data_IF_347223110452
#
_entry.id   IF_347223110452
#
_cell.length_a   1.000
_cell.length_b   1.000
_cell.length_c   1.000
_cell.angle_alpha   90.00
_cell.angle_beta   90.00
_cell.angle_gamma   90.00
#
_symmetry.space_group_name_H-M   'P 1'
#
loop_
_entity.id
_entity.type
_entity.pdbx_description
1 polymer ?
#
# COMPACT_ATOMS: atom_id res chain seq x y z
N UNK A 1 21.43 45.10 44.08
CA UNK A 1 20.61 46.45 44.56
C UNK A 1 19.27 46.01 43.86
N UNK A 2 17.99 45.74 44.65
CA UNK A 2 16.70 45.58 43.68
C UNK A 2 16.27 47.27 44.21
N UNK A 3 14.85 48.01 44.01
CA UNK A 3 13.98 47.22 43.54
C UNK A 3 12.84 47.40 42.46
N UNK A 4 11.64 46.68 42.22
CA UNK A 4 10.62 46.57 42.89
C UNK A 4 9.54 47.88 43.04
N UNK A 5 8.43 47.35 42.32
CA UNK A 5 6.81 47.87 42.59
C UNK A 5 6.75 48.08 41.03
N UNK A 6 5.27 46.98 41.28
CA UNK A 6 3.62 47.02 41.86
C UNK A 6 2.40 48.51 41.50
N UNK A 7 1.41 48.24 41.15
CA UNK A 7 0.38 48.38 41.34
C UNK A 7 -0.05 48.88 40.04
N UNK A 8 -1.44 47.71 39.67
CA UNK A 8 -3.04 47.78 40.26
C UNK A 8 -3.70 49.24 40.41
N UNK A 9 -4.95 48.84 39.62
CA UNK A 9 -6.27 49.68 40.52
C UNK A 9 -6.55 50.78 39.00
N UNK A 10 -7.78 50.70 38.80
CA UNK A 10 -9.55 50.04 38.86
C UNK A 10 -10.08 51.57 38.46
N UNK A 11 -11.25 51.09 37.66
CA UNK A 11 -12.82 51.50 37.25
C UNK A 11 -13.02 52.18 36.83
N UNK A 12 -13.97 52.60 35.51
CA UNK A 12 -15.32 52.37 35.96
C UNK A 12 -15.53 53.10 35.26
N UNK A 13 -17.49 53.29 34.75
CA UNK A 13 -18.31 54.00 34.61
C UNK A 13 -18.79 54.34 33.17
N UNK A 14 -20.14 54.10 32.50
CA UNK A 14 -21.48 54.02 32.95
C UNK A 14 -22.31 53.22 31.88
N UNK A 15 -23.32 52.47 32.25
CA UNK A 15 -24.22 52.69 32.21
C UNK A 15 -25.53 53.21 31.19
N UNK A 16 -26.35 52.52 30.81
CA UNK A 16 -27.64 52.04 31.81
C UNK A 16 -28.71 51.49 31.11
N UNK A 17 -29.78 50.81 32.13
CA UNK A 17 -30.47 49.93 32.03
C UNK A 17 -31.66 49.74 31.00
N UNK A 18 -32.72 48.89 31.52
CA UNK A 18 -32.88 48.26 32.32
C UNK A 18 -34.15 47.35 32.23
N UNK A 19 -34.22 46.52 33.44
CA UNK A 19 -35.91 46.00 33.62
C UNK A 19 -36.61 44.85 32.83
N UNK A 20 -35.98 43.46 32.81
CA UNK A 20 -36.58 42.42 33.38
C UNK A 20 -38.24 42.80 34.76
N UNK A 21 -39.43 42.38 34.69
CA UNK A 21 -39.21 40.45 35.48
C UNK A 21 -40.26 39.81 34.75
N UNK A 22 -39.92 38.40 34.53
CA UNK A 22 -41.30 37.59 35.62
C UNK A 22 -42.23 37.46 35.70
N UNK A 23 -42.77 36.64 35.09
CA UNK A 23 -43.65 35.08 35.82
C UNK A 23 -44.43 34.16 35.32
N UNK A 24 -43.58 33.15 35.25
CA UNK A 24 -44.80 31.80 35.26
C UNK A 24 -46.33 31.69 35.20
N UNK A 25 -47.07 31.19 34.38
CA UNK A 25 -47.49 29.43 34.42
C UNK A 25 -49.03 29.41 34.32
N UNK A 26 -48.96 28.24 33.78
CA UNK A 26 -50.71 27.48 33.72
C UNK A 26 -51.58 27.36 32.75
N UNK A 27 -51.56 26.02 32.23
CA UNK A 27 -52.80 25.63 31.91
C UNK A 27 -54.06 25.90 31.21
N UNK A 28 -54.65 25.21 29.89
CA UNK A 28 -55.70 24.85 29.41
C UNK A 28 -57.00 24.84 30.26
N UNK A 29 -57.96 24.57 29.55
CA UNK A 29 -58.83 24.33 28.58
C UNK A 29 -59.95 25.00 27.50
N UNK A 30 -60.22 24.73 26.42
CA UNK A 30 -61.68 24.60 25.90
C UNK A 30 -61.26 24.74 23.95
N UNK A 31 -61.80 23.97 23.17
CA UNK A 31 -63.09 23.68 22.81
C UNK A 31 -63.52 22.68 21.80
N UNK A 32 -64.13 21.56 22.03
CA UNK A 32 -64.23 20.62 21.27
C UNK A 32 -64.75 21.54 19.67
N UNK A 33 -64.09 21.09 18.58
CA UNK A 33 -64.97 21.00 17.50
C UNK A 33 -64.37 20.00 16.78
N UNK A 34 -65.30 19.25 15.89
CA UNK A 34 -65.54 18.02 14.96
C UNK A 34 -65.10 18.35 13.78
N UNK A 35 -64.09 17.93 13.27
CA UNK A 35 -63.36 17.72 11.92
C UNK A 35 -63.76 16.81 11.08
N UNK A 36 -64.62 16.30 10.15
CA UNK A 36 -64.67 15.20 9.38
C UNK A 36 -63.51 14.97 8.47
N UNK A 37 -62.93 13.86 7.77
CA UNK A 37 -61.43 13.64 7.10
C UNK A 37 -61.60 14.22 5.97
N UNK A 38 -60.33 15.04 5.75
CA UNK A 38 -60.20 15.21 4.06
C UNK A 38 -59.50 14.34 3.47
N UNK A 39 -59.90 14.02 2.18
CA UNK A 39 -59.33 13.01 1.44
C UNK A 39 -58.18 13.22 0.68
N UNK A 40 -56.86 12.17 0.93
CA UNK A 40 -55.73 12.63 0.18
C UNK A 40 -55.66 12.58 -1.02
N UNK A 41 -55.17 13.47 -1.52
CA UNK A 41 -55.04 13.63 -3.25
C UNK A 41 -54.21 12.26 -3.59
N UNK A 42 -54.42 11.91 -5.03
CA UNK A 42 -53.73 10.80 -5.60
C UNK A 42 -52.35 11.21 -6.36
N UNK A 43 -51.22 9.79 -5.52
CA UNK A 43 -49.53 9.90 -5.72
C UNK A 43 -49.48 10.17 -6.80
N UNK A 44 -48.91 11.31 -7.30
CA UNK A 44 -48.45 10.84 -8.80
C UNK A 44 -47.22 9.52 -8.62
N UNK A 45 -47.04 8.80 -9.00
CA UNK A 45 -46.16 7.58 -9.32
C UNK A 45 -45.08 8.63 -10.19
N UNK A 46 -43.68 8.72 -9.89
CA UNK A 46 -42.34 9.02 -10.34
C UNK A 46 -42.08 7.51 -11.08
N UNK A 47 -42.13 7.36 -12.26
CA UNK A 47 -41.41 6.30 -12.80
C UNK A 47 -39.98 6.65 -12.91
N UNK A 48 -39.01 6.32 -12.21
CA UNK A 48 -37.65 6.42 -12.69
C UNK A 48 -37.33 5.11 -13.41
N UNK A 49 -36.82 5.98 -15.00
CA UNK A 49 -36.76 4.82 -15.80
C UNK A 49 -35.21 4.52 -15.44
N UNK A 50 -34.64 3.21 -15.18
CA UNK A 50 -33.77 2.94 -14.57
C UNK A 50 -33.23 2.80 -16.34
N UNK A 51 -32.07 3.40 -16.47
CA UNK A 51 -31.44 2.79 -18.20
C UNK A 51 -30.52 1.45 -17.75
N UNK A 52 -31.25 0.53 -18.39
CA UNK A 52 -30.73 -1.05 -18.16
C UNK A 52 -29.49 -0.48 -19.53
N UNK A 53 -28.33 -0.34 -18.61
CA UNK A 53 -26.90 -0.38 -19.89
C UNK A 53 -27.10 -1.91 -20.20
N UNK A 54 -27.53 -2.39 -21.17
CA UNK A 54 -27.54 -3.46 -22.35
C UNK A 54 -25.60 -3.84 -22.36
N UNK A 55 -25.39 -4.53 -20.67
CA UNK A 55 -23.90 -4.89 -20.97
C UNK A 55 -23.73 -5.89 -22.38
N UNK A 56 -22.71 -5.94 -22.91
CA UNK A 56 -22.07 -6.73 -24.19
C UNK A 56 -21.87 -7.81 -23.73
N UNK A 57 -22.85 -9.27 -24.05
CA UNK A 57 -22.79 -10.32 -23.64
C UNK A 57 -21.29 -11.14 -23.80
N UNK A 58 -20.19 -10.53 -24.69
CA UNK A 58 -19.02 -10.89 -25.47
C UNK A 58 -18.03 -10.85 -24.44
N UNK A 59 -17.74 -9.89 -23.31
CA UNK A 59 -17.09 -9.27 -22.29
C UNK A 59 -16.93 -10.30 -20.98
N UNK A 60 -16.86 -11.25 -21.24
CA UNK A 60 -17.15 -12.22 -20.04
C UNK A 60 -16.41 -13.43 -20.29
N UNK A 61 -15.35 -13.85 -20.89
CA UNK A 61 -15.07 -15.00 -20.94
C UNK A 61 -12.95 -15.19 -20.86
N UNK A 62 -12.89 -14.30 -19.86
CA UNK A 62 -12.08 -13.87 -19.07
C UNK A 62 -11.93 -13.35 -17.64
N UNK A 63 -13.35 -13.03 -17.09
CA UNK A 63 -13.44 -13.03 -15.76
C UNK A 63 -12.75 -14.06 -15.28
N UNK A 64 -11.76 -15.14 -15.09
CA UNK A 64 -11.75 -16.25 -13.89
C UNK A 64 -12.54 -15.74 -12.88
N UNK A 65 -13.23 -17.23 -12.70
CA UNK A 65 -14.28 -17.05 -11.66
C UNK A 65 -13.71 -16.19 -10.40
N UNK A 66 -14.09 -15.30 -9.83
CA UNK A 66 -13.65 -14.71 -8.95
C UNK A 66 -13.47 -15.51 -7.70
N UNK A 67 -12.13 -16.57 -7.28
CA UNK A 67 -12.36 -17.44 -6.59
C UNK A 67 -12.66 -16.93 -4.51
N UNK A 68 -12.41 -15.31 -4.82
CA UNK A 68 -12.18 -14.71 -3.48
C UNK A 68 -12.82 -13.81 -4.23
N UNK A 69 -14.75 -13.55 -3.24
CA UNK A 69 -15.41 -12.15 -3.03
C UNK A 69 -14.86 -11.34 -2.03
N UNK A 70 -14.43 -10.14 -2.86
CA UNK A 70 -14.00 -9.45 -1.44
C UNK A 70 -15.15 -9.73 -0.18
N UNK A 71 -14.41 -10.03 0.80
CA UNK A 71 -15.32 -9.73 2.46
C UNK A 71 -15.94 -10.85 2.65
N UNK A 72 -16.63 -12.28 2.08
CA UNK A 72 -17.28 -13.08 2.93
C UNK A 72 -16.84 -13.82 4.07
N UNK A 73 -15.38 -14.64 3.78
CA UNK A 73 -14.32 -14.90 5.20
C UNK A 73 -13.54 -13.86 5.37
N UNK A 74 -13.41 -13.17 6.79
CA UNK A 74 -12.67 -11.78 7.21
C UNK A 74 -11.06 -12.40 6.95
N UNK A 75 -10.34 -11.00 6.86
CA UNK A 75 -8.64 -11.39 7.03
C UNK A 75 -7.95 -12.42 7.60
N UNK A 76 -7.48 -13.27 7.25
CA UNK A 76 -7.00 -14.57 7.73
C UNK A 76 -5.79 -13.49 8.44
N UNK A 77 -5.67 -13.46 10.09
CA UNK A 77 -4.42 -13.38 11.05
C UNK A 77 -3.73 -14.35 11.16
N UNK A 78 -2.04 -14.20 10.89
CA UNK A 78 -1.53 -15.15 11.33
C UNK A 78 -0.40 -14.69 12.34
N UNK A 79 0.20 -15.17 13.75
CA UNK A 79 0.79 -14.74 14.18
C UNK A 79 2.32 -15.73 14.48
N UNK A 80 3.50 -15.50 14.40
CA UNK A 80 4.97 -16.20 13.90
C UNK A 80 5.35 -15.77 14.84
N UNK A 81 6.38 -16.52 15.47
CA UNK A 81 7.60 -15.73 16.03
C UNK A 81 8.67 -15.89 14.88
N UNK A 82 9.32 -14.43 14.79
CA UNK A 82 10.31 -13.70 14.15
C UNK A 82 11.64 -15.02 13.79
N UNK A 83 11.85 -15.15 15.15
CA UNK A 83 12.76 -16.21 14.24
C UNK A 83 11.80 -17.31 13.44
N UNK A 84 11.10 -17.72 13.07
CA UNK A 84 11.05 -18.68 11.84
C UNK A 84 10.72 -20.04 12.45
N UNK A 85 10.21 -20.38 13.68
CA UNK A 85 10.44 -21.44 14.81
C UNK A 85 8.81 -22.17 14.68
N UNK A 86 8.05 -21.40 14.28
CA UNK A 86 6.68 -21.29 14.03
C UNK A 86 5.95 -21.59 12.05
N UNK A 87 7.01 -21.74 11.50
CA UNK A 87 6.79 -22.03 10.11
C UNK A 87 5.72 -22.73 9.76
N UNK A 88 5.51 -23.67 10.35
CA UNK A 88 4.36 -24.59 10.43
C UNK A 88 2.96 -24.08 9.97
N UNK A 89 2.51 -22.72 10.77
CA UNK A 89 1.64 -21.91 11.08
C UNK A 89 1.20 -21.62 9.51
N UNK A 90 2.36 -21.31 8.63
CA UNK A 90 2.43 -20.65 7.31
C UNK A 90 2.38 -21.33 6.38
N UNK A 91 0.96 -22.68 6.25
CA UNK A 91 0.73 -24.02 5.46
C UNK A 91 -0.69 -22.70 4.50
N UNK A 92 -1.52 -22.53 5.61
CA UNK A 92 -2.19 -21.42 4.98
C UNK A 92 -2.54 -20.48 4.12
N UNK A 93 -1.39 -19.82 4.67
CA UNK A 93 -1.08 -18.35 4.07
C UNK A 93 -0.27 -19.17 2.38
N UNK A 94 0.82 -20.07 2.65
CA UNK A 94 1.20 -20.45 1.27
C UNK A 94 0.07 -21.03 0.45
N UNK A 95 -1.57 -21.75 1.07
CA UNK A 95 -2.03 -21.89 0.15
C UNK A 95 -3.30 -20.67 -0.41
N UNK A 96 -3.27 -19.81 0.79
CA UNK A 96 -3.93 -18.52 -0.35
C UNK A 96 -3.37 -17.94 -1.23
N UNK A 97 -1.97 -17.84 -1.24
CA UNK A 97 -1.07 -17.55 -2.20
C UNK A 97 -1.30 -17.97 -3.12
N UNK A 98 -1.33 -19.31 -3.45
CA UNK A 98 -1.54 -20.26 -4.51
C UNK A 98 -2.70 -20.27 -5.06
N UNK A 99 -3.23 -19.93 -4.09
CA UNK A 99 -5.14 -19.56 -5.01
C UNK A 99 -5.49 -18.26 -5.14
N UNK A 100 -4.10 -16.99 -5.38
CA UNK A 100 -4.40 -16.04 -5.72
C UNK A 100 -5.00 -14.88 -4.77
N UNK A 101 -4.38 -15.13 -3.67
CA UNK A 101 -4.35 -14.57 -2.40
C UNK A 101 -3.81 -12.78 -2.55
N UNK A 102 -4.16 -11.83 -2.21
CA UNK A 102 -3.42 -10.48 -1.92
C UNK A 102 -3.02 -10.21 -0.29
N UNK A 103 -1.62 -10.38 0.26
CA UNK A 103 -1.25 -10.32 1.74
C UNK A 103 0.07 -9.56 1.92
N UNK A 104 0.28 -9.68 3.40
CA UNK A 104 1.35 -9.02 3.86
C UNK A 104 2.06 -9.65 4.51
N UNK A 105 3.60 -9.26 4.41
CA UNK A 105 4.37 -10.55 5.52
C UNK A 105 5.45 -9.75 5.55
N UNK A 106 5.97 -9.98 6.81
CA UNK A 106 7.39 -9.11 7.07
C UNK A 106 8.31 -9.40 6.37
N UNK A 107 9.43 -8.73 6.26
CA UNK A 107 10.72 -8.45 5.38
C UNK A 107 12.17 -8.47 6.47
N UNK A 108 13.08 -8.27 6.38
CA UNK A 108 14.28 -8.47 6.82
C UNK A 108 14.48 -6.46 7.04
N UNK A 109 13.47 -5.61 6.34
CA UNK A 109 13.54 -4.51 6.47
C UNK A 109 12.17 -3.99 7.17
N UNK A 110 10.86 -3.93 6.52
CA UNK A 110 9.43 -3.34 6.24
C UNK A 110 8.25 -4.49 6.33
N UNK A 111 7.46 -4.02 6.53
CA UNK A 111 6.41 -5.11 5.86
C UNK A 111 6.21 -4.90 4.57
N UNK A 112 5.72 -5.76 3.52
CA UNK A 112 5.57 -6.00 2.36
C UNK A 112 4.01 -6.75 1.82
N UNK A 113 3.57 -6.23 1.13
CA UNK A 113 2.06 -6.18 0.60
C UNK A 113 3.16 -7.11 -0.50
N UNK A 114 2.26 -8.50 -0.93
CA UNK A 114 2.67 -10.05 -1.79
C UNK A 114 1.76 -10.19 -2.51
N UNK A 115 1.51 -10.58 -3.43
CA UNK A 115 0.78 -12.04 -4.09
C UNK A 115 1.63 -13.02 -4.95
N UNK A 116 1.25 -13.73 -5.75
CA UNK A 116 1.55 -14.78 -6.97
C UNK A 116 2.00 -14.09 -8.24
N UNK A 117 2.87 -14.12 -8.58
CA UNK A 117 3.07 -13.57 -9.24
C UNK A 117 2.30 -14.35 -10.74
N UNK A 118 2.43 -15.50 -11.05
CA UNK A 118 1.59 -16.08 -11.82
C UNK A 118 0.00 -15.23 -11.75
N UNK A 119 -0.56 -14.99 -11.40
CA UNK A 119 -1.99 -14.70 -10.94
C UNK A 119 -1.86 -13.27 -11.66
N UNK A 120 -2.64 -13.06 -12.98
CA UNK A 120 -2.85 -11.38 -12.97
C UNK A 120 -3.81 -10.82 -12.43
N UNK A 121 -4.48 -11.33 -12.01
CA UNK A 121 -5.61 -10.84 -11.06
C UNK A 121 -5.22 -10.41 -9.65
N UNK A 122 -4.41 -11.16 -9.43
CA UNK A 122 -3.77 -10.63 -7.68
C UNK A 122 -2.73 -9.37 -7.68
N UNK A 123 -2.43 -9.67 -9.18
CA UNK A 123 -0.68 -8.33 -9.21
C UNK A 123 -1.93 -7.03 -9.69
N UNK A 124 -2.84 -7.14 -10.61
CA UNK A 124 -4.08 -5.80 -10.75
C UNK A 124 -4.75 -5.43 -9.11
N UNK A 125 -4.77 -6.47 -8.25
CA UNK A 125 -5.20 -6.16 -6.77
C UNK A 125 -3.79 -5.59 -6.19
N UNK A 126 -2.92 -6.35 -6.26
CA UNK A 126 -1.99 -6.05 -5.33
C UNK A 126 -1.65 -3.98 -5.49
N UNK A 127 -1.27 -3.89 -7.17
CA UNK A 127 -1.07 -2.16 -7.56
C UNK A 127 -2.58 -1.27 -7.18
N UNK A 128 -3.71 -1.65 -7.00
CA UNK A 128 -4.38 -0.92 -6.35
C UNK A 128 -4.36 -0.84 -4.90
N UNK A 129 -4.08 -1.81 -4.55
CA UNK A 129 -3.53 -1.69 -3.02
C UNK A 129 -2.37 -0.73 -2.57
N UNK A 130 -1.43 -0.91 -3.52
CA UNK A 130 -0.17 -0.22 -3.86
C UNK A 130 -0.24 1.33 -4.71
N UNK A 131 -1.49 1.66 -5.11
CA UNK A 131 -1.55 2.96 -6.04
C UNK A 131 -1.56 4.19 -5.18
N UNK A 132 -1.47 3.83 -3.75
CA UNK A 132 -2.00 5.20 -2.67
C UNK A 132 -0.20 5.28 -2.29
N UNK A 133 0.47 4.07 -2.54
CA UNK A 133 1.88 4.06 -1.77
C UNK A 133 2.93 4.33 -3.12
N UNK A 134 3.11 5.21 -3.26
CA UNK A 134 4.10 5.88 -4.38
C UNK A 134 5.53 5.43 -4.77
N UNK A 135 5.17 3.73 -4.55
CA UNK A 135 6.61 2.61 -5.16
C UNK A 135 6.24 2.78 -6.33
N UNK A 136 7.40 3.38 -7.21
CA UNK A 136 7.69 3.39 -8.63
C UNK A 136 7.78 1.86 -9.52
N UNK A 137 8.18 1.42 -8.95
CA UNK A 137 8.47 0.10 -9.05
C UNK A 137 8.35 -1.56 -8.01
N UNK A 138 7.28 -2.29 -8.96
CA UNK A 138 6.71 -3.50 -8.34
C UNK A 138 8.48 -4.30 -7.87
N UNK A 139 8.40 -5.14 -7.09
CA UNK A 139 9.81 -6.02 -6.56
C UNK A 139 9.66 -7.18 -6.81
N UNK A 140 10.17 -8.12 -7.42
CA UNK A 140 10.42 -10.08 -7.36
C UNK A 140 11.24 -9.93 -6.23
N UNK A 141 10.69 -10.83 -5.56
CA UNK A 141 11.33 -11.59 -4.24
C UNK A 141 11.13 -13.53 -5.20
N UNK A 142 12.59 -13.74 -5.43
CA UNK A 142 12.63 -15.18 -5.97
C UNK A 142 12.79 -16.16 -4.86
N UNK A 143 11.82 -17.27 -5.42
CA UNK A 143 11.96 -18.48 -4.42
C UNK A 143 13.82 -19.14 -3.84
N UNK A 144 14.58 -19.24 -5.14
CA UNK A 144 16.03 -18.87 -4.99
C UNK A 144 16.65 -17.58 -5.46
N UNK A 145 17.84 -17.48 -4.54
CA UNK A 145 19.08 -16.89 -4.36
C UNK A 145 20.05 -17.11 -5.93
N UNK A 146 19.54 -18.22 -6.54
CA UNK A 146 20.54 -18.40 -7.88
C UNK A 146 20.26 -17.81 -9.20
N UNK A 147 18.58 -17.58 -8.72
CA UNK A 147 17.91 -16.59 -9.95
C UNK A 147 18.27 -15.00 -10.35
N UNK A 148 18.63 -14.59 -9.04
CA UNK A 148 19.45 -13.18 -9.07
C UNK A 148 20.72 -13.24 -9.31
N UNK A 149 21.81 -14.02 -8.86
CA UNK A 149 22.88 -14.38 -9.47
C UNK A 149 23.21 -14.02 -11.08
N UNK A 150 21.92 -15.37 -11.84
CA UNK A 150 21.90 -15.52 -12.84
C UNK A 150 21.56 -14.23 -13.40
N UNK A 151 21.01 -13.33 -13.13
CA UNK A 151 20.41 -12.44 -13.42
C UNK A 151 21.35 -11.04 -13.66
N UNK A 152 22.74 -11.16 -12.57
CA UNK A 152 23.62 -10.37 -12.42
C UNK A 152 24.79 -10.74 -13.02
N UNK A 153 24.65 -12.00 -13.19
CA UNK A 153 25.97 -12.63 -14.20
C UNK A 153 27.12 -12.63 -13.01
N UNK A 154 26.40 -12.72 -11.22
CA UNK A 154 27.87 -13.35 -10.70
C UNK A 154 28.37 -12.11 -10.11
N UNK A 155 28.02 -10.98 -10.42
CA UNK A 155 28.46 -9.65 -9.37
C UNK A 155 28.21 -9.66 -8.36
N UNK A 156 26.95 -9.81 -7.16
CA UNK A 156 26.44 -9.75 -6.69
C UNK A 156 27.10 -10.79 -5.36
N UNK A 157 27.69 -10.71 -4.63
CA UNK A 157 27.56 -11.62 -3.15
C UNK A 157 26.03 -11.86 -2.25
N UNK A 158 25.69 -12.96 -2.00
CA UNK A 158 24.51 -13.30 -0.81
C UNK A 158 24.17 -11.89 0.32
N UNK A 159 25.21 -11.88 0.89
CA UNK A 159 25.07 -11.04 2.18
C UNK A 159 25.23 -9.67 1.41
N UNK A 160 25.47 -9.51 0.30
CA UNK A 160 24.91 -7.96 -0.09
C UNK A 160 23.80 -7.93 -0.76
N UNK A 161 22.97 -8.86 -0.73
CA UNK A 161 21.70 -8.70 -1.62
C UNK A 161 20.50 -8.68 -0.71
N UNK A 162 20.51 -8.69 0.34
CA UNK A 162 19.35 -8.93 1.65
C UNK A 162 19.17 -7.91 2.01
N UNK A 163 20.03 -6.87 1.78
CA UNK A 163 19.58 -5.25 2.14
C UNK A 163 19.33 -4.44 1.28
N UNK A 164 19.30 -4.57 -0.12
CA UNK A 164 19.30 -3.86 -1.65
C UNK A 164 18.10 -4.33 -2.25
N UNK A 165 18.00 -3.30 -3.00
CA UNK A 165 17.06 -4.13 -3.91
C UNK A 165 17.49 -3.38 -5.49
N UNK A 166 17.34 -4.01 -6.62
CA UNK A 166 17.69 -4.02 -7.72
C UNK A 166 17.05 -3.62 -8.87
N UNK A 167 16.55 -2.49 -9.41
CA UNK A 167 16.03 -2.03 -10.23
C UNK A 167 16.49 -2.91 -11.47
N UNK A 168 16.53 -3.55 -12.29
CA UNK A 168 16.91 -4.50 -13.28
C UNK A 168 16.08 -3.64 -14.66
N UNK A 169 16.60 -3.73 -15.65
CA UNK A 169 15.97 -4.12 -17.00
C UNK A 169 15.15 -5.17 -17.58
N UNK A 170 13.82 -5.05 -17.81
CA UNK A 170 13.14 -6.29 -18.32
C UNK A 170 13.39 -6.93 -19.49
N UNK A 171 14.13 -7.91 -19.06
CA UNK A 171 14.85 -8.83 -19.97
C UNK A 171 13.73 -10.40 -20.08
N UNK A 172 14.51 -11.35 -21.18
CA UNK A 172 13.63 -12.32 -21.39
C UNK A 172 13.82 -13.69 -20.10
N UNK A 173 14.81 -13.22 -19.33
CA UNK A 173 14.85 -13.71 -18.36
C UNK A 173 14.12 -13.71 -17.08
N UNK A 174 13.58 -12.55 -17.45
CA UNK A 174 12.22 -12.04 -16.18
C UNK A 174 10.69 -13.33 -16.69
N UNK A 175 9.88 -13.93 -15.31
CA UNK A 175 8.77 -13.95 -15.95
C UNK A 175 7.73 -13.17 -16.81
N UNK A 176 7.17 -13.38 -18.06
CA UNK A 176 6.44 -12.73 -18.84
C UNK A 176 5.34 -11.93 -18.36
N UNK A 177 4.76 -11.93 -17.12
CA UNK A 177 4.11 -11.22 -16.15
C UNK A 177 4.70 -9.91 -15.58
N UNK A 178 6.22 -10.02 -15.48
CA UNK A 178 6.96 -8.82 -14.60
C UNK A 178 6.97 -7.67 -16.21
N UNK A 179 7.02 -8.61 -17.26
CA UNK A 179 7.68 -7.34 -18.92
C UNK A 179 5.90 -7.57 -19.42
N UNK A 180 4.95 -7.88 -19.29
CA UNK A 180 3.82 -7.35 -19.75
C UNK A 180 2.72 -7.50 -18.81
N UNK A 181 2.23 -6.27 -18.63
CA UNK A 181 0.89 -6.20 -17.76
C UNK A 181 -0.19 -6.86 -18.78
N UNK A 182 -0.90 -7.37 -17.95
CA UNK A 182 -2.41 -8.08 -17.92
C UNK A 182 -2.59 -8.77 -19.22
N UNK A 183 -4.11 -8.78 -19.47
CA UNK A 183 -4.51 -9.67 -20.76
C UNK A 183 -5.32 -9.20 -21.67
N UNK A 184 -5.93 -7.69 -21.61
CA UNK A 184 -6.08 -6.82 -22.70
C UNK A 184 -5.88 -5.57 -23.31
N UNK A 185 -5.51 -5.58 -24.38
CA UNK A 185 -4.80 -4.41 -25.94
C UNK A 185 -4.64 -3.04 -25.10
N UNK A 186 -4.25 -2.41 -24.03
CA UNK A 186 -4.20 -1.51 -23.48
C UNK A 186 -3.25 -1.42 -22.68
N UNK A 187 -1.75 -2.26 -22.70
CA UNK A 187 -0.19 -2.34 -22.30
C UNK A 187 0.31 -1.71 -22.65
N UNK A 188 1.15 -0.76 -21.45
CA UNK A 188 2.31 -0.24 -21.32
C UNK A 188 3.30 -1.75 -21.09
N UNK A 189 4.69 -1.84 -21.92
CA UNK A 189 5.75 -2.54 -21.44
C UNK A 189 6.30 -2.05 -20.30
N UNK A 190 6.11 -2.79 -19.05
CA UNK A 190 7.62 -2.55 -18.27
C UNK A 190 8.66 -2.56 -18.70
N UNK A 191 9.76 -0.84 -18.70
CA UNK A 191 10.74 -1.38 -18.83
C UNK A 191 11.99 -1.90 -17.92
N UNK A 192 11.28 -1.74 -16.25
CA UNK A 192 11.96 -2.01 -15.60
C UNK A 192 11.24 -2.76 -14.43
N UNK A 193 12.15 -3.96 -13.54
CA UNK A 193 11.27 -4.97 -12.58
C UNK A 193 12.35 -4.67 -11.39
N UNK A 194 12.24 -3.96 -10.05
CA UNK A 194 12.91 -4.56 -8.80
C UNK A 194 13.38 -5.99 -8.47
N UNK A 195 14.21 -6.51 -8.03
CA UNK A 195 14.49 -7.60 -7.81
C UNK A 195 15.48 -7.60 -6.28
N UNK A 196 14.70 -8.22 -5.60
CA UNK A 196 15.47 -8.23 -4.28
C UNK A 196 15.25 -9.93 -3.14
N UNK A 197 16.14 -10.32 -2.27
CA UNK A 197 16.10 -11.09 -1.88
C UNK A 197 16.37 -11.45 -0.42
N UNK A 198 15.05 -11.10 0.51
CA UNK A 198 15.26 -10.69 1.87
C UNK A 198 15.43 -11.60 2.72
N UNK A 199 16.49 -11.54 3.45
CA UNK A 199 16.69 -12.43 4.65
C UNK A 199 15.93 -12.03 5.97
N UNK A 200 14.81 -13.02 5.88
CA UNK A 200 13.68 -13.00 6.91
C UNK A 200 13.15 -14.06 7.64
N UNK A 201 13.57 -14.98 8.44
CA UNK A 201 12.88 -16.44 8.20
C UNK A 201 11.33 -16.72 8.27
N UNK A 202 10.65 -15.91 8.17
CA UNK A 202 9.25 -15.87 7.85
C UNK A 202 9.64 -15.70 6.34
N UNK A 203 9.85 -15.00 5.48
CA UNK A 203 9.73 -14.80 4.31
C UNK A 203 10.21 -16.25 3.69
N UNK A 204 11.52 -16.71 4.13
CA UNK A 204 12.18 -17.66 3.42
C UNK A 204 11.06 -18.79 3.48
N UNK A 205 10.35 -19.40 5.03
CA UNK A 205 9.79 -20.51 5.02
C UNK A 205 8.67 -20.12 3.56
N UNK A 206 7.74 -19.61 3.73
CA UNK A 206 6.72 -19.15 2.42
C UNK A 206 7.74 -19.45 1.70
N UNK A 207 8.84 -18.74 1.35
CA UNK A 207 9.11 -18.96 -0.14
C UNK A 207 9.52 -19.95 -0.68
N UNK A 208 10.22 -21.32 0.05
CA UNK A 208 10.33 -22.49 0.14
C UNK A 208 9.54 -23.19 -0.02
N UNK A 209 7.89 -22.91 0.27
CA UNK A 209 7.08 -23.72 0.05
C UNK A 209 5.96 -22.97 -1.11
N UNK A 210 7.04 -22.05 -1.57
CA UNK A 210 6.19 -21.56 -3.17
C UNK A 210 6.37 -22.25 -4.61
N UNK A 211 6.12 -22.82 -5.23
CA UNK A 211 6.36 -22.82 -6.96
C UNK A 211 7.25 -21.65 -7.48
N UNK A 212 6.56 -20.93 -7.35
CA UNK A 212 6.28 -19.73 -7.95
C UNK A 212 7.20 -18.43 -7.54
N UNK A 213 8.15 -17.13 -8.12
CA UNK A 213 8.05 -16.19 -7.53
C UNK A 213 7.31 -14.81 -6.35
N UNK A 214 7.63 -14.35 -5.62
CA UNK A 214 6.80 -13.61 -5.09
C UNK A 214 6.61 -12.14 -6.06
N UNK A 215 5.84 -11.15 -6.02
CA UNK A 215 5.76 -9.85 -6.31
C UNK A 215 5.53 -9.04 -5.21
N UNK A 216 5.95 -8.27 -4.61
CA UNK A 216 5.96 -7.14 -3.70
C UNK A 216 5.79 -5.82 -4.14
N UNK A 217 5.45 -4.99 -2.77
CA UNK A 217 5.76 -3.47 -2.82
C UNK A 217 5.97 -3.20 -0.97
N UNK A 218 6.95 -2.66 -0.76
CA UNK A 218 6.57 -2.04 0.72
C UNK A 218 5.65 -1.29 1.04
N UNK A 219 5.02 -1.78 2.32
CA UNK A 219 4.03 -1.22 2.83
C UNK A 219 4.00 0.25 3.49
N UNK A 220 3.40 1.39 3.20
CA UNK A 220 3.66 2.51 3.77
C UNK A 220 1.90 3.23 3.87
N UNK A 221 1.88 4.12 4.76
CA UNK A 221 1.02 4.95 5.17
C UNK A 221 0.60 5.54 4.05
N UNK A 222 -0.79 5.24 4.00
CA UNK A 222 -1.98 6.01 2.63
C UNK A 222 -1.79 7.59 2.76
N UNK A 223 -1.54 8.45 3.63
CA UNK A 223 -1.45 9.68 4.19
C UNK A 223 -0.61 10.39 4.21
N UNK A 224 0.56 9.50 5.10
CA UNK A 224 1.88 10.53 4.90
C UNK A 224 3.15 10.27 4.41
N UNK A 225 3.12 9.10 3.38
CA UNK A 225 4.04 8.28 3.30
C UNK A 225 5.37 8.16 3.79
N UNK A 226 4.88 7.69 5.01
CA UNK A 226 5.56 7.47 6.13
C UNK A 226 5.42 5.39 6.49
N UNK A 227 6.60 4.60 6.89
CA UNK A 227 6.77 3.24 7.27
C UNK A 227 5.62 2.75 8.06
N UNK A 228 4.82 1.96 7.96
CA UNK A 228 4.01 1.31 9.30
C UNK A 228 4.87 -0.01 9.54
N UNK A 229 5.19 -0.04 11.12
CA UNK A 229 6.10 -1.10 11.12
C UNK A 229 5.06 -2.28 12.46
N UNK A 230 4.14 -1.99 12.46
CA UNK A 230 3.38 -2.76 13.31
C UNK A 230 2.60 -3.37 12.96
N UNK A 231 1.81 -4.63 12.75
CA UNK A 231 1.41 -5.15 12.44
C UNK A 231 0.03 -4.80 12.45
N UNK A 232 -0.37 -4.69 13.93
CA UNK A 232 -1.59 -4.41 14.22
C UNK A 232 -2.27 -3.54 13.27
N UNK A 233 -1.48 -2.63 13.21
CA UNK A 233 -2.22 -0.58 12.64
C UNK A 233 -2.19 -1.13 11.44
N UNK A 234 -1.53 -1.75 10.34
CA UNK A 234 -1.41 -2.39 9.31
C UNK A 234 -2.06 -3.49 8.97
N UNK A 235 -3.37 -4.13 9.86
CA UNK A 235 -4.19 -4.89 9.46
C UNK A 235 -5.60 -4.02 9.53
N UNK A 236 -5.43 -3.27 10.40
CA UNK A 236 -6.87 -2.02 10.41
C UNK A 236 -6.99 -1.33 9.47
N UNK A 237 -5.70 -0.82 8.66
CA UNK A 237 -5.92 -0.05 7.52
C UNK A 237 -6.28 -0.70 6.52
N UNK A 238 -5.54 -1.99 6.44
CA UNK A 238 -5.74 -2.95 5.10
C UNK A 238 -6.50 -3.90 4.85
N UNK A 239 -7.36 -4.18 6.12
CA UNK A 239 -8.37 -5.07 6.14
C UNK A 239 -9.59 -3.92 5.29
N UNK A 240 -10.01 -2.91 5.43
CA UNK A 240 -11.28 -2.34 4.98
C UNK A 240 -10.64 -2.26 3.28
N UNK A 241 -9.35 -2.34 2.62
CA UNK A 241 -9.04 -2.59 1.37
C UNK A 241 -9.20 -3.45 0.57
N UNK A 242 -9.48 -4.48 1.56
CA UNK A 242 -9.84 -5.53 1.01
C UNK A 242 -8.35 -6.99 0.57
N UNK A 243 -7.74 -6.93 1.87
CA UNK A 243 -6.48 -7.85 2.22
C UNK A 243 -7.20 -8.93 2.20
N UNK A 244 -6.22 -10.24 1.88
CA UNK A 244 -7.18 -11.41 2.40
C UNK A 244 -6.31 -12.18 3.37
N UNK A 245 -4.89 -11.75 3.81
CA UNK A 245 -3.94 -12.56 4.86
C UNK A 245 -3.12 -11.21 5.61
N UNK A 246 -2.67 -11.52 6.54
CA UNK A 246 -1.48 -10.87 7.43
C UNK A 246 -0.90 -11.53 8.25
N UNK A 247 0.72 -11.69 8.18
CA UNK A 247 1.49 -12.87 8.71
C UNK A 247 1.81 -11.36 9.60
N UNK A 248 1.87 -12.03 10.88
CA UNK A 248 2.88 -10.99 12.09
C UNK A 248 3.53 -11.51 12.63
N UNK A 249 4.77 -11.16 12.72
CA UNK A 249 6.00 -11.33 12.79
C UNK A 249 6.71 -10.47 13.51
N UNK A 250 5.76 -9.95 14.80
CA UNK A 250 6.65 -8.63 15.34
C UNK A 250 6.57 -7.39 14.83
N UNK A 251 7.10 -6.73 15.28
CA UNK A 251 7.41 -4.99 14.97
C UNK A 251 8.44 -5.00 14.54
N UNK A 252 8.91 -4.05 13.19
CA UNK A 252 10.19 -4.61 12.72
C UNK A 252 10.77 -3.20 12.58
N UNK A 253 12.30 -2.76 12.07
CA UNK A 253 12.60 -1.41 12.33
C UNK A 253 12.44 -0.83 11.32
N UNK A 254 12.10 0.45 11.18
CA UNK A 254 12.15 1.55 9.20
C UNK A 254 12.95 1.79 9.13
N UNK A 255 14.01 0.68 8.54
CA UNK A 255 14.86 0.70 7.97
C UNK A 255 14.91 -0.10 6.41
N UNK A 256 14.47 0.68 5.90
CA UNK A 256 14.39 0.49 3.80
C UNK A 256 15.41 0.28 3.32
N UNK A 257 15.11 -0.87 2.41
CA UNK A 257 16.26 -1.15 1.40
C UNK A 257 16.97 -0.22 0.93
N UNK A 258 18.40 -0.44 0.22
CA UNK A 258 18.89 0.38 -0.21
C UNK A 258 18.43 0.37 -1.81
N UNK A 259 18.07 1.02 -2.82
CA UNK A 259 17.43 0.96 -3.93
C UNK A 259 18.25 1.49 -4.70
N UNK A 260 19.03 0.57 -5.70
CA UNK A 260 20.06 0.77 -7.00
C UNK A 260 19.16 0.99 -8.30
N UNK A 261 19.57 1.49 -9.23
CA UNK A 261 19.45 1.64 -9.96
C UNK A 261 20.93 0.85 -11.28
N UNK A 262 20.11 -0.38 -11.70
CA UNK A 262 21.25 -1.16 -12.99
C UNK A 262 20.98 -1.04 -14.03
N UNK A 263 19.65 -0.28 -14.26
CA UNK A 263 19.64 -0.36 -16.01
C UNK A 263 20.67 1.19 -16.82
N UNK A 264 21.32 1.61 -16.44
CA UNK A 264 22.45 2.74 -16.86
C UNK A 264 23.38 1.75 -16.99
N UNK A 265 24.58 2.79 -17.41
CA UNK A 265 25.75 1.95 -17.97
C UNK A 265 26.63 1.66 -16.53
N UNK A 266 26.29 2.75 -15.45
CA UNK A 266 26.77 2.74 -13.97
C UNK A 266 25.36 2.37 -12.74
N UNK A 267 25.65 1.49 -11.55
CA UNK A 267 25.16 0.98 -10.70
C UNK A 267 24.78 2.56 -10.26
N UNK A 268 23.17 3.19 -10.04
CA UNK A 268 23.34 3.89 -9.49
C UNK A 268 22.43 4.27 -8.29
N UNK A 269 22.36 4.76 -6.79
CA UNK A 269 21.83 4.47 -5.90
C UNK A 269 20.73 5.45 -5.95
N UNK A 270 19.31 5.06 -6.20
CA UNK A 270 18.02 6.25 -6.08
C UNK A 270 17.76 6.42 -4.49
N UNK A 271 18.03 5.31 -3.78
CA UNK A 271 17.50 5.89 -2.31
C UNK A 271 18.78 4.84 -1.30
N UNK A 272 19.09 5.49 -0.57
CA UNK A 272 20.41 5.33 0.50
C UNK A 272 19.12 4.50 2.17
N UNK A 273 19.47 3.47 1.98
CA UNK A 273 18.54 2.68 3.09
C UNK A 273 19.59 1.59 3.81
N UNK A 274 18.80 0.80 4.00
CA UNK A 274 20.22 -0.65 5.30
C UNK A 274 21.32 -0.98 4.82
N UNK A 275 21.47 -1.14 3.29
CA UNK A 275 22.91 -1.25 2.50
C UNK A 275 23.83 -0.04 2.82
N UNK A 276 25.06 -0.43 3.02
CA UNK A 276 25.91 0.67 2.51
C UNK A 276 26.22 1.09 0.96
N UNK A 277 26.82 2.35 0.78
CA UNK A 277 27.20 2.65 -0.58
C UNK A 277 28.27 1.49 -0.96
N UNK A 278 28.53 0.99 -1.90
CA UNK A 278 29.71 -0.20 -2.14
C UNK A 278 30.56 0.93 -3.48
N UNK A 279 31.72 0.58 -3.41
CA UNK A 279 32.61 1.26 -4.37
C UNK A 279 31.98 1.23 -5.81
N UNK A 280 31.61 0.30 -6.37
CA UNK A 280 30.98 0.56 -7.52
C UNK A 280 29.59 1.02 -7.70
N UNK A 281 29.31 1.63 -6.52
CA UNK A 281 27.69 2.35 -6.92
C UNK A 281 27.92 3.82 -6.90
N UNK A 282 26.98 4.31 -7.45
CA UNK A 282 27.49 5.99 -7.81
C UNK A 282 26.42 6.45 -7.01
N UNK A 283 26.55 7.53 -6.28
CA UNK A 283 25.16 8.50 -5.62
C UNK A 283 24.67 8.98 -7.18
N UNK A 284 23.32 9.55 -6.87
CA UNK A 284 22.64 10.51 -8.18
C UNK A 284 23.02 11.60 -7.90
N UNK A 285 23.90 12.26 -6.79
CA UNK A 285 24.13 13.78 -6.94
C UNK A 285 26.00 13.34 -7.39
N UNK A 286 26.84 12.33 -7.67
CA UNK A 286 27.93 12.41 -8.41
C UNK A 286 27.34 12.70 -9.78
N UNK A 287 26.35 12.54 -10.01
CA UNK A 287 26.00 12.15 -11.86
C UNK A 287 25.38 13.70 -12.42
N UNK A 288 25.27 14.70 -11.77
CA UNK A 288 25.23 15.99 -11.95
C UNK A 288 26.25 16.79 -12.34
N UNK A 289 27.37 16.74 -11.51
CA UNK A 289 29.02 16.85 -11.63
C UNK A 289 29.54 16.52 -12.66
N UNK A 290 29.11 15.40 -13.05
CA UNK A 290 29.77 14.76 -14.62
C UNK A 290 29.12 14.80 -15.82
N UNK A 291 27.62 15.46 -15.57
CA UNK A 291 27.23 15.63 -16.85
C UNK A 291 28.23 16.79 -17.78
N UNK A 292 28.85 16.38 -19.17
CA UNK A 292 29.59 17.96 -19.61
C UNK A 292 28.80 18.72 -20.50
N UNK A 293 28.22 19.72 -19.96
CA UNK A 293 27.76 20.64 -20.40
C UNK A 293 28.47 20.99 -21.98
N UNK A 294 27.73 20.15 -22.66
CA UNK A 294 27.76 20.63 -24.78
C UNK A 294 26.64 21.51 -24.40
N UNK A 295 27.13 22.83 -24.22
CA UNK A 295 26.78 23.71 -24.91
C UNK A 295 26.61 23.59 -26.52
N UNK A 296 25.86 23.95 -27.06
CA UNK A 296 25.20 23.48 -28.65
C UNK A 296 25.40 25.32 -28.95
N UNK A 297 26.74 25.84 -29.60
CA UNK A 297 27.06 27.08 -29.97
C UNK A 297 26.77 27.08 -31.54
N UNK A 298 25.44 27.45 -31.95
CA UNK A 298 24.55 27.33 -33.10
C UNK A 298 25.43 28.98 -33.74
N UNK A 299 26.13 28.39 -34.73
CA UNK A 299 26.25 29.83 -36.08
C UNK A 299 25.30 30.09 -36.70
#
# INVERSE_FOLDING_TARGET
>A
MAPATATATIAAVAASSSRLPFRRAVSSPSSSQLRLPAAPPPRRASFAVVALHKRNPKRLKYASQRQFTRGDAGMLRVQVEPSGEDAWKLEPVVELINRGAVGIIPTDTVYSIVCDLSNNDSVERLRSLSASCAARYETLIPTQPDFLEALTKGKLTYFVLSSYTFILPATKELPKQCIRHGSSTRYAKRRQVGVRLPDDPICEAILQNLDEPLICTSVKSLSEDEWILDPVIISDIYEQQGLDFIVDGGTRIADPSTVVDMTGSYPTIIRQGKGPKLDWMVAEDEEQESRPTFAYKAA
#
